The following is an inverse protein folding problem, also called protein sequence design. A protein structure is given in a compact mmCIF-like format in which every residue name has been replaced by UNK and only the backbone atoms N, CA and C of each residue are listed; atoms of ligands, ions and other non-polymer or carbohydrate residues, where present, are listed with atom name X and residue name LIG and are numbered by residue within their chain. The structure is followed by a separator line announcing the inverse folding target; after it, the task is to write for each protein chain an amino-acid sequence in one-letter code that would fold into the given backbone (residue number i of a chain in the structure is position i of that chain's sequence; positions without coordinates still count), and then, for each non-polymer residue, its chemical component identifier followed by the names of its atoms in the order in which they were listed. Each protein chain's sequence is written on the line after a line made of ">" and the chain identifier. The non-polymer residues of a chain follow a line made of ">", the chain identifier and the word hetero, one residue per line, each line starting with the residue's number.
data_IF_357282767592
#
_entry.id   IF_357282767592
#
_cell.length_a   1.000
_cell.length_b   1.000
_cell.length_c   1.000
_cell.angle_alpha   90.00
_cell.angle_beta   90.00
_cell.angle_gamma   90.00
#
_symmetry.space_group_name_H-M   'P 1'
#
loop_
_entity.id
_entity.type
_entity.pdbx_description
1 polymer ?
#
# COMPACT_ATOMS: atom_id res chain seq x y z
N UNK A 1 -15.68 -18.06 -20.82
CA UNK A 1 -14.89 -18.13 -19.22
C UNK A 1 -16.01 -18.98 -18.41
N UNK A 2 -16.42 -19.85 -17.83
CA UNK A 2 -17.00 -20.36 -17.05
C UNK A 2 -16.99 -19.50 -15.59
N UNK A 3 -18.34 -19.20 -15.43
CA UNK A 3 -18.95 -18.41 -13.75
C UNK A 3 -18.59 -18.43 -12.77
N UNK A 4 -17.73 -19.57 -12.67
CA UNK A 4 -16.76 -20.18 -11.50
C UNK A 4 -15.64 -19.65 -11.70
N UNK A 5 -14.89 -19.12 -12.68
CA UNK A 5 -13.82 -18.37 -12.97
C UNK A 5 -13.57 -17.05 -12.65
N UNK A 6 -15.29 -16.77 -12.88
CA UNK A 6 -15.37 -15.06 -12.39
C UNK A 6 -15.68 -14.82 -11.10
N UNK A 7 -16.30 -15.47 -10.47
CA UNK A 7 -16.81 -15.28 -9.28
C UNK A 7 -16.17 -15.69 -8.46
N UNK A 8 -15.80 -15.90 -7.53
CA UNK A 8 -15.18 -16.32 -6.13
C UNK A 8 -16.22 -17.21 -5.72
N UNK A 9 -15.94 -18.71 -5.16
CA UNK A 9 -17.05 -18.70 -4.35
C UNK A 9 -17.64 -18.34 -2.89
N UNK A 10 -18.73 -17.80 -3.03
CA UNK A 10 -19.61 -17.50 -1.71
C UNK A 10 -19.41 -15.74 -2.20
N UNK A 11 -18.98 -15.21 -3.44
CA UNK A 11 -19.33 -13.79 -3.62
C UNK A 11 -20.04 -13.70 -4.23
N UNK A 12 -21.09 -12.54 -3.75
CA UNK A 12 -22.17 -11.95 -4.79
C UNK A 12 -21.78 -11.24 -6.22
N UNK A 13 -22.56 -10.48 -6.91
CA UNK A 13 -21.90 -10.08 -8.18
C UNK A 13 -22.25 -8.28 -7.54
N UNK A 14 -22.64 -8.17 -6.81
CA UNK A 14 -22.93 -6.72 -5.87
C UNK A 14 -21.84 -6.23 -4.67
N UNK A 15 -21.43 -7.57 -4.17
CA UNK A 15 -20.69 -8.08 -3.49
C UNK A 15 -18.95 -7.53 -4.39
N UNK A 16 -18.92 -8.22 -5.34
CA UNK A 16 -17.44 -8.14 -6.49
C UNK A 16 -17.50 -6.11 -6.84
N UNK A 17 -18.75 -6.21 -7.40
CA UNK A 17 -18.57 -4.72 -7.59
C UNK A 17 -18.23 -3.47 -6.36
N UNK A 18 -19.03 -3.82 -5.39
CA UNK A 18 -18.58 -3.30 -4.33
C UNK A 18 -16.84 -3.07 -3.74
N UNK A 19 -16.41 -4.48 -3.99
CA UNK A 19 -14.83 -4.32 -4.19
C UNK A 19 -14.40 -3.46 -5.38
N UNK A 20 -14.69 -4.03 -6.27
CA UNK A 20 -13.84 -3.69 -7.43
C UNK A 20 -13.87 -1.82 -7.00
N UNK A 21 -14.80 -1.21 -7.10
CA UNK A 21 -15.46 0.23 -6.46
C UNK A 21 -14.36 0.63 -5.33
N UNK A 22 -14.16 0.01 -4.38
CA UNK A 22 -13.27 0.34 -3.20
C UNK A 22 -12.21 -0.30 -3.54
N UNK A 23 -11.46 -0.92 -4.27
CA UNK A 23 -10.14 -0.88 -5.18
C UNK A 23 -10.16 -0.27 -5.48
N UNK A 24 -10.57 0.61 -6.30
CA UNK A 24 -10.67 1.94 -7.36
C UNK A 24 -10.07 3.21 -6.96
N UNK A 25 -11.19 3.20 -5.45
CA UNK A 25 -11.08 4.52 -4.82
C UNK A 25 -9.77 4.63 -4.17
N UNK A 26 -8.76 3.59 -3.47
CA UNK A 26 -8.00 3.21 -2.57
C UNK A 26 -7.29 3.37 -4.10
N UNK A 27 -6.90 2.94 -5.06
CA UNK A 27 -5.83 3.11 -6.21
C UNK A 27 -5.94 4.52 -6.79
N UNK A 28 -6.78 5.62 -6.61
CA UNK A 28 -7.05 7.12 -6.80
C UNK A 28 -6.05 7.84 -5.86
N UNK A 29 -5.86 7.25 -4.48
CA UNK A 29 -5.84 7.61 -3.89
C UNK A 29 -4.14 7.82 -3.57
N UNK A 30 -3.70 6.67 -3.65
CA UNK A 30 -2.31 5.66 -4.07
C UNK A 30 -1.67 6.51 -5.03
N UNK A 31 -2.47 7.18 -6.32
CA UNK A 31 -1.72 7.47 -7.71
C UNK A 31 -1.60 8.85 -7.03
N UNK A 32 -2.63 9.51 -6.66
CA UNK A 32 -1.97 11.29 -6.01
C UNK A 32 -1.49 10.97 -4.96
N UNK A 33 -0.68 10.20 -4.16
CA UNK A 33 0.38 10.76 -3.03
C UNK A 33 1.57 10.34 -3.80
N UNK A 34 1.72 9.52 -4.90
CA UNK A 34 2.77 9.25 -5.46
C UNK A 34 3.25 10.21 -6.15
N UNK A 35 2.33 10.40 -6.97
CA UNK A 35 2.41 11.70 -7.97
C UNK A 35 3.36 13.16 -7.41
N UNK A 36 2.02 13.34 -6.33
CA UNK A 36 2.36 14.30 -4.98
C UNK A 36 3.99 14.82 -4.55
N UNK A 37 4.42 13.09 -4.30
CA UNK A 37 5.45 12.92 -3.33
C UNK A 37 6.39 12.75 -4.36
N UNK A 38 6.56 12.15 -5.57
CA UNK A 38 7.13 12.63 -6.57
C UNK A 38 7.45 14.23 -7.25
N UNK A 39 6.75 14.92 -7.07
CA UNK A 39 6.78 16.65 -7.20
C UNK A 39 7.30 16.91 -5.77
N UNK A 40 7.81 16.23 -5.43
CA UNK A 40 7.84 16.44 -3.65
C UNK A 40 7.32 17.90 -2.90
N UNK A 41 5.74 17.56 -2.97
CA UNK A 41 4.95 17.79 -2.21
C UNK A 41 4.96 16.71 -0.98
N UNK A 42 4.54 17.73 0.43
CA UNK A 42 4.43 17.03 1.52
C UNK A 42 3.31 16.10 1.45
N UNK A 43 3.31 14.87 1.19
CA UNK A 43 2.02 13.57 1.91
C UNK A 43 1.76 12.84 2.93
N UNK A 44 1.24 13.20 3.81
CA UNK A 44 0.88 12.49 5.26
C UNK A 44 0.00 11.11 4.79
N UNK A 45 0.26 9.94 5.43
CA UNK A 45 -0.49 9.11 5.20
C UNK A 45 -0.79 8.85 6.74
N UNK A 46 -2.40 8.58 6.85
CA UNK A 46 -2.69 8.83 8.18
C UNK A 46 -3.66 7.04 8.42
N UNK A 47 -3.93 5.91 9.36
CA UNK A 47 -4.34 4.88 9.22
C UNK A 47 -5.11 4.44 10.82
N UNK A 48 -5.09 3.68 11.04
CA UNK A 48 -5.08 3.33 12.73
C UNK A 48 -4.04 2.07 12.99
N UNK A 49 -2.76 1.99 11.93
CA UNK A 49 -1.59 1.47 12.63
C UNK A 49 -1.15 0.14 10.93
N UNK A 50 -0.30 -0.57 11.66
CA UNK A 50 0.02 -1.82 10.24
C UNK A 50 -0.42 -2.87 10.59
N UNK A 51 -1.53 -3.16 9.38
CA UNK A 51 -1.93 -4.57 10.32
C UNK A 51 -1.31 -5.72 9.52
N UNK A 52 -0.97 -6.64 10.31
CA UNK A 52 -0.31 -7.83 9.72
C UNK A 52 -1.47 -8.78 8.78
N UNK A 53 -1.52 -8.67 7.56
CA UNK A 53 -2.11 -9.62 6.45
C UNK A 53 -1.39 -11.59 6.35
N UNK A 54 -0.24 -11.58 6.52
CA UNK A 54 0.06 -12.97 6.48
C UNK A 54 2.00 -12.60 6.86
N UNK A 55 2.11 -14.05 7.55
CA UNK A 55 3.94 -13.88 7.68
C UNK A 55 4.06 -14.24 6.16
N UNK A 56 5.71 -14.19 6.15
CA UNK A 56 6.73 -14.63 5.10
C UNK A 56 7.06 -16.50 5.49
N UNK A 57 7.85 -17.04 4.73
CA UNK A 57 7.70 -18.35 5.25
C UNK A 57 8.97 -18.49 6.37
N UNK A 58 9.83 -18.05 5.98
CA UNK A 58 11.26 -18.10 6.90
C UNK A 58 11.09 -16.64 7.93
N UNK A 59 9.66 -16.24 7.96
CA UNK A 59 9.34 -14.88 9.27
C UNK A 59 10.15 -15.30 10.28
N UNK A 60 11.70 -14.58 11.36
CA UNK A 60 11.86 -14.46 12.44
C UNK A 60 10.62 -14.18 13.63
N UNK A 61 9.29 -13.58 12.92
CA UNK A 61 8.53 -13.45 14.07
C UNK A 61 6.94 -14.47 13.62
N UNK A 62 7.41 -15.40 13.43
CA UNK A 62 6.74 -16.78 13.09
C UNK A 62 5.93 -17.22 14.36
N UNK A 63 6.50 -17.16 15.73
CA UNK A 63 5.63 -17.54 16.56
C UNK A 63 5.02 -16.43 17.46
N UNK A 64 5.61 -15.18 16.61
CA UNK A 64 5.13 -14.04 17.36
C UNK A 64 3.71 -13.26 17.08
N UNK A 65 3.98 -13.06 16.05
CA UNK A 65 2.85 -12.23 14.98
C UNK A 65 2.11 -13.37 14.51
N UNK A 66 0.86 -12.74 14.62
CA UNK A 66 -0.25 -13.68 13.82
C UNK A 66 -1.23 -12.46 12.93
N UNK A 67 -1.77 -13.56 12.25
CA UNK A 67 -2.48 -12.36 11.28
C UNK A 67 -3.81 -11.75 11.91
N UNK A 68 -3.90 -10.30 11.40
CA UNK A 68 -5.03 -9.54 12.25
C UNK A 68 -3.97 -8.82 13.59
N UNK A 69 -3.01 -9.07 13.24
CA UNK A 69 -2.67 -8.12 14.78
C UNK A 69 -2.53 -6.64 14.23
N UNK A 70 -2.52 -5.76 14.77
CA UNK A 70 -2.38 -4.40 14.51
C UNK A 70 -1.47 -4.06 15.44
N UNK A 71 0.25 -3.57 14.54
CA UNK A 71 0.83 -2.98 15.08
C UNK A 71 0.90 -1.53 15.06
N UNK A 72 0.89 -0.99 16.44
CA UNK A 72 1.25 0.74 16.70
C UNK A 72 2.09 1.22 17.07
N UNK A 73 3.46 0.20 17.23
CA UNK A 73 4.43 0.72 17.61
C UNK A 73 5.57 0.46 17.17
N UNK A 74 6.57 1.03 17.09
CA UNK A 74 8.44 0.09 17.03
C UNK A 74 9.29 0.79 17.67
N UNK A 75 9.83 0.53 18.89
CA UNK A 75 10.82 1.60 19.97
C UNK A 75 10.03 2.29 20.27
N UNK A 76 8.47 2.02 20.92
CA UNK A 76 7.72 3.22 21.30
C UNK A 76 7.63 4.68 20.81
N UNK A 77 8.11 4.76 19.22
CA UNK A 77 7.65 5.31 17.96
C UNK A 77 6.66 5.10 17.78
N UNK A 78 5.51 5.90 17.54
CA UNK A 78 3.81 5.37 17.09
C UNK A 78 3.92 5.40 15.65
N UNK A 79 3.46 4.63 15.12
CA UNK A 79 3.24 3.98 13.45
C UNK A 79 1.67 4.08 13.32
N UNK A 80 0.88 5.10 11.82
CA UNK A 80 -0.09 4.93 11.76
C UNK A 80 -0.34 4.12 10.43
N UNK A 81 0.90 4.23 10.00
CA UNK A 81 0.08 3.43 8.22
C UNK A 81 1.52 2.38 8.00
N UNK A 82 1.38 1.38 7.39
CA UNK A 82 2.86 0.70 6.62
C UNK A 82 3.63 1.62 5.65
N UNK A 83 3.69 2.53 5.40
CA UNK A 83 4.68 3.63 4.64
C UNK A 83 5.37 4.26 6.07
N UNK A 84 4.80 4.82 7.09
CA UNK A 84 5.29 5.28 7.93
C UNK A 84 6.62 3.92 9.05
N UNK A 85 6.07 2.72 8.93
CA UNK A 85 6.43 1.85 9.13
C UNK A 85 7.83 1.09 8.90
N UNK A 86 7.64 1.71 7.38
CA UNK A 86 8.73 0.79 6.33
C UNK A 86 9.44 2.19 6.68
N UNK A 87 9.16 3.22 6.44
CA UNK A 87 10.84 3.89 6.79
C UNK A 87 10.90 4.80 7.86
N UNK A 88 10.35 4.53 8.88
CA UNK A 88 11.05 4.25 10.31
C UNK A 88 11.75 2.83 10.73
N UNK A 89 11.59 1.53 9.63
CA UNK A 89 12.78 0.23 9.38
C UNK A 89 14.47 1.04 8.59
N UNK A 90 13.49 1.57 7.66
CA UNK A 90 15.45 2.13 7.08
C UNK A 90 16.37 3.13 7.90
N UNK A 91 15.77 3.25 9.35
CA UNK A 91 16.66 4.00 10.16
C UNK A 91 17.49 2.97 10.87
N UNK A 92 17.36 1.36 10.62
CA UNK A 92 17.86 0.36 11.77
C UNK A 92 18.68 0.29 10.51
N UNK A 93 19.55 -0.77 11.28
CA UNK A 93 20.57 -1.86 10.49
C UNK A 93 19.99 -3.12 10.28
N UNK A 94 20.01 -3.98 9.34
CA UNK A 94 19.88 -5.84 9.48
C UNK A 94 20.58 -6.10 10.76
N UNK A 95 19.54 -6.42 11.33
CA UNK A 95 20.57 -7.52 12.48
C UNK A 95 20.08 -6.63 13.59
N UNK A 96 19.49 -5.57 13.67
CA UNK A 96 19.22 -4.72 14.73
C UNK A 96 17.72 -5.37 15.42
N UNK A 97 17.86 -5.54 16.91
CA UNK A 97 16.82 -5.73 17.75
C UNK A 97 16.06 -4.76 17.81
N UNK A 98 14.32 -5.08 17.54
CA UNK A 98 13.22 -3.73 17.76
C UNK A 98 12.60 -4.49 18.54
N UNK A 99 11.65 -3.95 18.37
CA UNK A 99 10.55 -3.74 19.79
C UNK A 99 9.00 -3.33 18.89
N UNK A 100 7.95 -3.99 18.86
CA UNK A 100 6.84 -3.75 18.68
C UNK A 100 5.90 -3.83 19.11
N UNK A 101 5.53 -2.94 19.21
CA UNK A 101 4.12 -2.57 19.85
C UNK A 101 2.36 -3.20 19.12
N UNK A 102 1.37 -4.05 19.58
CA UNK A 102 0.74 -4.47 18.25
C UNK A 102 -0.69 -4.61 19.24
N UNK A 103 -1.66 -4.60 18.77
CA UNK A 103 -2.98 -4.99 19.58
C UNK A 103 -3.32 -6.25 19.10
N UNK A 104 -3.82 -7.01 19.90
CA UNK A 104 -4.47 -8.18 19.59
C UNK A 104 -5.17 -8.75 20.38
N UNK A 105 -6.50 -8.79 19.84
CA UNK A 105 -8.23 -9.16 20.72
C UNK A 105 -7.85 -8.23 21.55
N UNK A 106 -7.97 -6.99 21.24
CA UNK A 106 -8.08 -5.86 21.84
C UNK A 106 -7.12 -5.74 23.38
N UNK A 107 -6.62 -6.88 23.79
CA UNK A 107 -5.22 -6.87 24.39
C UNK A 107 -3.82 -5.85 24.05
N UNK A 108 -3.11 -5.09 24.24
CA UNK A 108 -2.31 -4.41 24.17
C UNK A 108 -0.65 -5.17 24.29
N UNK A 109 0.04 -5.84 23.24
CA UNK A 109 1.18 -6.92 23.60
C UNK A 109 2.61 -6.26 22.75
N UNK A 110 3.54 -6.61 23.07
CA UNK A 110 4.84 -6.34 22.65
C UNK A 110 5.53 -7.26 22.80
N UNK A 111 6.21 -7.56 21.47
CA UNK A 111 7.28 -8.24 21.10
C UNK A 111 8.88 -7.83 20.69
N UNK A 112 9.47 -8.77 21.00
CA UNK A 112 11.06 -8.24 20.45
C UNK A 112 11.38 -9.09 18.91
N UNK A 113 11.84 -8.70 18.00
CA UNK A 113 12.38 -9.76 16.65
C UNK A 113 13.72 -8.81 16.70
N UNK A 114 14.35 -9.56 15.57
CA UNK A 114 15.56 -8.71 15.14
C UNK A 114 14.73 -8.95 13.57
N UNK A 115 15.44 -7.88 13.03
CA UNK A 115 15.32 -7.54 11.26
C UNK A 115 16.32 -8.04 10.65
N UNK A 116 15.61 -8.54 9.50
CA UNK A 116 16.33 -9.45 8.70
C UNK A 116 16.64 -8.57 7.31
N UNK A 117 17.23 -9.05 6.38
CA UNK A 117 17.03 -8.43 5.21
C UNK A 117 15.97 -8.43 3.87
N UNK A 118 15.32 -7.54 3.12
CA UNK A 118 14.53 -7.69 2.63
C UNK A 118 14.31 -8.87 1.59
N UNK A 119 13.30 -9.55 1.59
CA UNK A 119 13.22 -10.65 0.04
C UNK A 119 13.77 -10.53 -1.13
N UNK A 120 13.35 -8.98 -2.31
CA UNK A 120 13.66 -8.39 -3.44
C UNK A 120 14.46 -7.64 -3.15
N UNK A 121 14.59 -6.47 -2.26
CA UNK A 121 15.50 -5.16 -1.76
C UNK A 121 16.67 -5.83 -1.19
N UNK A 122 17.79 -5.42 -1.84
CA UNK A 122 18.96 -5.31 -0.79
C UNK A 122 19.63 -4.90 -0.22
N UNK A 123 19.77 -4.86 1.01
CA UNK A 123 20.55 -4.29 2.46
C UNK A 123 18.96 -3.10 2.88
N UNK A 124 18.34 -3.80 2.41
CA UNK A 124 17.01 -3.18 3.69
C UNK A 124 16.37 -4.13 4.10
N UNK A 125 16.54 -2.89 5.78
CA UNK A 125 16.01 -4.23 6.43
C UNK A 125 14.38 -4.30 6.41
N UNK A 126 13.86 -5.76 7.05
CA UNK A 126 12.34 -6.06 7.13
C UNK A 126 12.04 -6.65 8.43
N UNK A 127 10.73 -6.53 8.91
CA UNK A 127 10.30 -7.76 10.11
C UNK A 127 10.03 -9.31 9.62
N UNK A 128 9.54 -9.24 8.28
CA UNK A 128 9.32 -10.65 8.01
C UNK A 128 7.46 -10.67 7.54
N UNK A 129 6.77 -9.78 7.82
CA UNK A 129 5.27 -9.75 7.85
C UNK A 129 4.73 -9.15 6.76
N UNK A 130 3.46 -9.53 5.87
CA UNK A 130 2.66 -8.75 4.52
C UNK A 130 2.09 -7.72 5.58
N UNK A 131 2.59 -6.47 5.46
CA UNK A 131 1.69 -5.07 5.84
C UNK A 131 0.77 -4.77 5.12
N UNK A 132 -0.51 -4.26 5.91
CA UNK A 132 -1.52 -3.24 5.28
C UNK A 132 -2.27 -1.68 6.29
N UNK A 133 -2.59 -0.73 5.43
CA UNK A 133 -3.03 -0.02 6.33
C UNK A 133 -4.17 -0.03 6.50
N UNK A 134 -5.13 -0.34 7.77
CA UNK A 134 -6.54 -0.02 7.99
C UNK A 134 -6.69 1.33 8.27
N UNK A 135 -7.91 1.41 6.97
CA UNK A 135 -8.87 3.12 7.46
C UNK A 135 -7.58 4.18 6.91
N UNK A 136 -6.82 3.55 5.74
CA UNK A 136 -5.67 4.25 4.55
C UNK A 136 -6.26 5.77 4.49
N UNK A 137 -5.87 6.85 4.82
CA UNK A 137 -5.94 8.07 4.17
C UNK A 137 -4.83 8.71 3.77
N UNK A 138 -5.29 9.46 2.52
CA UNK A 138 -3.98 10.55 2.44
C UNK A 138 -4.19 11.93 2.65
N UNK A 139 -3.63 12.80 3.19
CA UNK A 139 -3.44 13.86 3.63
C UNK A 139 -2.65 15.01 2.56
N UNK A 140 -3.46 15.67 1.48
CA UNK A 140 -2.84 16.58 0.47
C UNK A 140 -2.89 18.43 0.61
N UNK A 141 -1.79 18.80 0.25
CA UNK A 141 -1.30 20.14 0.37
C UNK A 141 -2.39 20.84 0.10
N UNK A 142 -3.54 20.36 -1.14
CA UNK A 142 -4.78 20.62 -1.68
C UNK A 142 -5.22 19.80 -2.24
N UNK A 143 -7.12 20.25 -2.55
CA UNK A 143 -7.75 19.04 -3.06
C UNK A 143 -7.17 18.98 -4.77
N UNK A 144 -7.46 17.35 -4.80
CA UNK A 144 -7.62 16.60 -5.69
C UNK A 144 -8.50 16.17 -6.07
N UNK A 145 -9.17 16.03 -6.85
CA UNK A 145 -10.09 15.47 -7.25
C UNK A 145 -10.34 14.76 -9.10
N UNK A 146 -10.09 13.09 -8.84
CA UNK A 146 -10.03 12.51 -9.91
C UNK A 146 -11.86 12.27 -10.61
N UNK A 147 -11.86 12.74 -11.40
CA UNK A 147 -13.44 11.79 -11.85
C UNK A 147 -12.73 10.75 -13.13
N UNK A 148 -13.11 9.68 -12.16
CA UNK A 148 -13.18 8.12 -12.81
C UNK A 148 -14.44 7.73 -13.76
N UNK A 149 -15.23 8.46 -13.68
CA UNK A 149 -16.67 8.04 -14.37
C UNK A 149 -17.20 6.59 -13.19
N UNK A 150 -17.36 5.52 -14.18
CA UNK A 150 -18.08 4.38 -13.73
C UNK A 150 -16.84 3.24 -14.07
N UNK A 151 -15.78 3.68 -14.07
CA UNK A 151 -14.31 2.74 -13.90
C UNK A 151 -14.53 1.40 -12.79
N UNK A 152 -14.04 0.91 -12.87
CA UNK A 152 -13.43 0.03 -11.67
C UNK A 152 -12.46 -1.08 -11.39
N UNK A 153 -12.11 -1.15 -10.18
CA UNK A 153 -10.49 -2.06 -10.27
C UNK A 153 -9.20 -1.21 -10.64
N UNK A 154 -8.16 -1.28 -9.62
CA UNK A 154 -7.33 -0.91 -9.72
C UNK A 154 -6.36 -0.42 -10.85
N UNK A 155 -6.23 -1.02 -11.73
CA UNK A 155 -5.63 -0.87 -12.99
C UNK A 155 -5.50 -0.01 -13.73
N UNK A 156 -6.26 1.15 -13.28
CA UNK A 156 -5.94 2.41 -14.12
C UNK A 156 -4.56 3.34 -13.14
N UNK A 157 -4.52 3.42 -11.83
CA UNK A 157 -3.75 3.72 -10.97
C UNK A 157 -2.56 4.23 -11.58
N UNK A 158 -1.29 3.36 -12.23
CA UNK A 158 -0.35 4.02 -12.97
C UNK A 158 -0.95 5.42 -13.84
N UNK A 159 -1.98 4.89 -14.71
CA UNK A 159 -2.25 6.17 -15.43
C UNK A 159 -2.74 7.15 -14.75
N UNK A 160 -3.50 7.18 -13.96
CA UNK A 160 -4.14 8.24 -12.88
C UNK A 160 -2.75 8.87 -12.53
N UNK A 161 -1.78 8.22 -11.88
CA UNK A 161 -0.34 8.85 -11.03
C UNK A 161 0.26 9.87 -12.10
N UNK A 162 0.38 8.80 -13.79
CA UNK A 162 0.94 10.33 -14.63
C UNK A 162 0.53 11.18 -15.06
N UNK A 163 -1.30 11.14 -14.87
CA UNK A 163 -1.65 12.23 -15.39
C UNK A 163 -2.12 13.63 -14.32
N UNK A 164 -1.79 13.24 -13.02
CA UNK A 164 -1.72 14.03 -12.22
C UNK A 164 -0.45 14.87 -11.81
N UNK A 165 0.78 13.89 -12.40
CA UNK A 165 2.23 14.43 -12.51
C UNK A 165 2.07 15.19 -13.95
N UNK A 166 1.71 14.97 -14.69
CA UNK A 166 1.34 15.92 -15.94
C UNK A 166 0.74 17.16 -16.15
N UNK A 167 -0.46 17.16 -15.02
CA UNK A 167 -1.20 18.60 -14.49
C UNK A 167 -0.42 19.04 -14.12
N UNK A 168 0.35 18.92 -13.18
CA UNK A 168 0.77 19.78 -11.97
C UNK A 168 2.60 19.92 -12.61
N UNK A 169 3.44 19.56 -13.85
CA UNK A 169 4.48 20.11 -14.24
C UNK A 169 4.11 21.03 -15.58
N UNK A 170 5.19 21.90 -15.38
CA UNK A 170 5.22 22.73 -16.57
C UNK A 170 5.41 22.42 -18.09
N UNK A 171 5.98 21.29 -18.22
CA UNK A 171 6.47 20.58 -19.43
C UNK A 171 5.22 19.57 -19.33
N UNK A 172 4.96 19.13 -20.72
CA UNK A 172 3.88 18.19 -20.69
C UNK A 172 5.12 17.03 -21.31
N UNK A 173 4.37 15.74 -20.39
CA UNK A 173 5.60 14.71 -20.40
C UNK A 173 4.96 13.88 -21.58
N UNK A 174 4.16 13.97 -21.98
CA UNK A 174 3.45 12.97 -23.42
C UNK A 174 3.83 13.87 -24.81
N UNK A 175 4.62 15.02 -24.66
CA UNK A 175 5.16 15.85 -25.80
C UNK A 175 3.92 15.69 -26.97
N UNK A 176 2.90 16.17 -26.10
CA UNK A 176 1.29 16.03 -27.50
C UNK A 176 1.23 14.68 -27.66
N UNK A 177 1.64 13.48 -27.47
CA UNK A 177 0.72 12.50 -28.08
C UNK A 177 -0.28 12.11 -26.85
N UNK A 178 -1.04 11.12 -27.54
CA UNK A 178 -2.28 10.54 -26.78
C UNK A 178 -1.93 9.10 -26.56
N UNK A 179 -1.39 8.98 -24.95
CA UNK A 179 -0.80 7.67 -24.37
C UNK A 179 -1.86 7.14 -23.76
N UNK A 180 -2.17 5.71 -24.24
CA UNK A 180 -3.03 4.88 -23.55
C UNK A 180 -1.91 3.88 -22.75
N UNK A 181 -2.63 3.05 -21.60
CA UNK A 181 -1.33 2.33 -20.71
C UNK A 181 -2.69 1.38 -19.68
N UNK A 182 -2.05 0.69 -18.66
CA UNK A 182 -2.80 0.51 -17.61
C UNK A 182 -1.70 -0.56 -16.44
N UNK A 183 -2.05 -0.59 -14.92
CA UNK A 183 -1.29 -0.81 -14.51
C UNK A 183 -1.62 -0.75 -13.10
N UNK A 184 -1.58 -1.31 -12.17
CA UNK A 184 -1.78 -1.00 -10.80
C UNK A 184 -0.50 0.15 -10.21
N UNK A 185 -0.51 1.06 -9.65
CA UNK A 185 0.46 1.63 -8.83
C UNK A 185 0.57 1.81 -7.29
N UNK A 186 1.34 1.08 -6.58
CA UNK A 186 2.16 1.15 -5.31
C UNK A 186 2.69 2.44 -4.98
N UNK A 187 2.29 2.21 -3.08
CA UNK A 187 2.65 3.38 -2.19
C UNK A 187 4.61 3.70 -2.33
N UNK A 188 4.94 3.16 -2.78
CA UNK A 188 6.50 3.06 -3.45
C UNK A 188 6.59 3.61 -4.91
N UNK A 189 5.38 3.97 -5.60
CA UNK A 189 5.70 4.47 -7.08
C UNK A 189 5.75 3.41 -7.97
N UNK A 190 6.56 1.73 -7.72
CA UNK A 190 6.17 1.03 -8.34
C UNK A 190 4.96 0.30 -9.28
N UNK A 191 4.92 -0.15 -10.51
CA UNK A 191 3.87 -0.50 -11.36
C UNK A 191 3.53 -1.91 -11.17
N UNK A 192 2.89 -2.58 -10.77
CA UNK A 192 1.91 -4.25 -10.46
C UNK A 192 1.84 -4.32 -11.90
N UNK A 193 1.29 -5.75 -11.83
CA UNK A 193 0.69 -6.45 -12.89
C UNK A 193 -0.73 -5.96 -13.08
N UNK A 194 -1.09 -6.58 -14.24
CA UNK A 194 -2.57 -6.29 -14.55
C UNK A 194 -3.44 -7.83 -14.74
N UNK A 195 -4.31 -8.14 -14.30
CA UNK A 195 -4.74 -9.17 -14.83
C UNK A 195 -6.06 -8.89 -16.13
N UNK A 196 -6.16 -10.50 -17.10
CA UNK A 196 -6.72 -10.52 -18.07
C UNK A 196 -5.76 -9.78 -19.28
N UNK A 197 -5.27 -9.68 -19.50
CA UNK A 197 -3.84 -9.28 -20.39
C UNK A 197 -3.09 -10.63 -20.83
N UNK A 198 -3.27 -11.24 -22.25
CA UNK A 198 -3.62 -12.56 -22.74
C UNK A 198 -2.27 -11.74 -24.00
#
# INVERSE_FOLDING_TARGET
>A
YPREVILPDGVTPQELSEISIQNMITSENVAIAVALDTLGYDVESEGDGVLVVGLLDDSPVKDKLYKNDLITSINDQIVKSSTEFISLLKTYDIGDEVEIGLVRNEEDITIKTTLIEHVEYENEPMVGFLASTPNQKFVYPFEVDINTGNVGGPSAGMMMALNVYNLLTENDITAGNKIAGTGTIEIDGSVGPVGGVT
#
